data_IF_810339598612
#
_entry.id   IF_810339598612
#
_cell.length_a   1.000
_cell.length_b   1.000
_cell.length_c   1.000
_cell.angle_alpha   90.00
_cell.angle_beta   90.00
_cell.angle_gamma   90.00
#
_symmetry.space_group_name_H-M   'P 1'
#
loop_
_entity.id
_entity.type
_entity.pdbx_description
1 polymer ?
#
# COMPACT_ATOMS: atom_id res chain seq x y z
N UNK A 1 -5.73 -15.08 6.50
CA UNK A 1 -6.61 -14.52 6.98
C UNK A 1 -6.72 -13.80 6.00
N UNK A 2 -6.05 -12.51 5.54
CA UNK A 2 -6.28 -11.53 4.92
C UNK A 2 -6.48 -12.02 3.27
N UNK A 3 -5.83 -12.94 2.73
CA UNK A 3 -5.98 -13.03 1.36
C UNK A 3 -7.30 -13.95 1.40
N UNK A 4 -7.56 -14.55 2.10
CA UNK A 4 -8.87 -15.07 2.20
C UNK A 4 -10.18 -14.37 1.89
N UNK A 5 -9.72 -13.62 3.44
CA UNK A 5 -11.01 -12.51 3.15
C UNK A 5 -11.16 -11.64 1.70
N UNK A 6 -10.17 -11.71 1.54
CA UNK A 6 -10.20 -9.97 0.43
C UNK A 6 -10.94 -11.03 -1.07
N UNK A 7 -10.75 -12.42 -0.84
CA UNK A 7 -11.37 -13.39 -1.90
C UNK A 7 -12.88 -13.79 -1.54
N UNK A 8 -13.18 -13.84 -0.84
CA UNK A 8 -14.73 -13.53 -0.16
C UNK A 8 -15.16 -12.37 -0.51
N UNK A 9 -14.53 -11.03 -0.33
CA UNK A 9 -15.10 -9.95 -0.65
C UNK A 9 -15.66 -9.48 -1.57
N UNK A 10 -14.62 -10.03 -2.79
CA UNK A 10 -14.73 -10.09 -4.42
C UNK A 10 -15.39 -10.88 -4.71
N UNK A 11 -15.40 -12.18 -4.42
CA UNK A 11 -16.39 -12.75 -5.04
C UNK A 11 -18.04 -12.80 -4.12
N UNK A 12 -18.22 -12.26 -3.31
CA UNK A 12 -19.65 -11.93 -2.47
C UNK A 12 -20.00 -10.10 -3.16
N UNK A 13 -19.04 -9.10 -3.44
CA UNK A 13 -19.21 -8.42 -4.63
C UNK A 13 -19.94 -8.36 -6.15
N UNK A 14 -19.17 -9.84 -6.49
CA UNK A 14 -19.59 -9.64 -7.82
C UNK A 14 -20.73 -10.69 -7.93
N UNK A 15 -21.17 -11.31 -6.76
CA UNK A 15 -22.46 -12.26 -6.98
C UNK A 15 -23.86 -11.06 -6.49
N UNK A 16 -23.58 -10.05 -5.70
CA UNK A 16 -24.23 -8.93 -6.60
C UNK A 16 -24.48 -8.02 -7.29
N UNK A 17 -23.33 -7.84 -8.10
CA UNK A 17 -23.31 -7.36 -8.94
C UNK A 17 -22.71 -7.95 -10.74
N UNK A 18 -23.61 -9.16 -11.19
CA UNK A 18 -23.63 -9.97 -11.60
C UNK A 18 -23.16 -9.34 -13.06
N UNK A 19 -23.60 -8.17 -13.53
CA UNK A 19 -23.58 -7.70 -14.75
C UNK A 19 -22.49 -6.65 -14.48
N UNK A 20 -20.98 -7.21 -14.23
CA UNK A 20 -20.53 -5.70 -14.17
C UNK A 20 -19.67 -5.56 -14.81
N UNK A 21 -19.25 -7.05 -15.79
CA UNK A 21 -18.08 -6.95 -15.90
C UNK A 21 -16.54 -7.28 -15.67
N UNK A 22 -15.98 -7.53 -16.62
CA UNK A 22 -14.62 -7.89 -15.91
C UNK A 22 -14.12 -6.65 -15.33
N UNK A 23 -13.36 -6.75 -14.14
CA UNK A 23 -12.76 -5.85 -13.13
C UNK A 23 -11.97 -6.23 -12.25
N UNK A 24 -11.05 -4.97 -12.94
CA UNK A 24 -9.43 -5.81 -11.55
C UNK A 24 -10.10 -4.93 -10.59
N UNK A 25 -8.88 -4.93 -8.96
CA UNK A 25 -8.89 -5.03 -8.11
C UNK A 25 -9.21 -3.28 -7.60
N UNK A 26 -8.83 -2.23 -8.32
CA UNK A 26 -8.40 -0.73 -8.73
C UNK A 26 -9.82 -0.47 -8.79
N UNK A 27 -10.69 -1.08 -10.28
CA UNK A 27 -11.87 -0.72 -10.29
C UNK A 27 -13.41 -0.76 -9.70
N UNK A 28 -13.02 -1.66 -8.31
CA UNK A 28 -14.58 -2.44 -7.63
C UNK A 28 -14.39 -0.59 -6.59
N UNK A 29 -15.54 -0.72 -6.03
CA UNK A 29 -16.25 0.28 -5.03
C UNK A 29 -15.29 -0.14 -3.66
N UNK A 30 -14.14 0.02 -3.62
CA UNK A 30 -13.06 -0.15 -2.06
C UNK A 30 -14.33 -0.23 -1.08
N UNK A 31 -15.16 0.34 -0.63
CA UNK A 31 -15.82 0.71 0.61
C UNK A 31 -17.01 -1.00 0.87
N UNK A 32 -17.43 -0.98 -0.50
CA UNK A 32 -18.64 -1.99 -0.06
C UNK A 32 -17.44 -3.44 -0.10
N UNK A 33 -16.19 -3.41 -0.70
CA UNK A 33 -15.33 -4.43 -0.80
C UNK A 33 -14.66 -4.55 0.51
N UNK A 34 -14.09 -3.46 1.01
CA UNK A 34 -13.31 -3.57 2.07
C UNK A 34 -14.94 -4.14 3.71
N UNK A 35 -15.58 -3.58 3.38
CA UNK A 35 -17.04 -3.99 4.51
C UNK A 35 -17.09 -5.64 4.73
N UNK A 36 -17.13 -6.18 3.52
CA UNK A 36 -16.80 -7.73 4.00
C UNK A 36 -15.74 -8.18 4.59
N UNK A 37 -14.75 -7.33 4.26
CA UNK A 37 -13.17 -8.23 4.42
C UNK A 37 -12.80 -8.05 5.59
N UNK A 38 -13.28 -6.55 6.55
CA UNK A 38 -12.37 -5.63 6.88
C UNK A 38 -13.09 -6.86 8.90
N UNK A 39 -14.07 -7.72 8.80
CA UNK A 39 -15.20 -7.92 9.43
C UNK A 39 -13.69 -9.53 10.50
N UNK A 40 -12.52 -9.96 9.31
CA UNK A 40 -11.40 -10.60 10.04
C UNK A 40 -10.14 -9.70 9.68
N UNK A 41 -9.75 -8.97 10.33
CA UNK A 41 -8.94 -7.84 10.71
C UNK A 41 -9.17 -7.57 11.71
N UNK A 42 -10.06 -7.45 12.62
CA UNK A 42 -9.80 -6.51 13.93
C UNK A 42 -9.39 -5.45 13.93
N UNK A 43 -10.67 -4.68 12.54
CA UNK A 43 -9.74 -3.39 12.37
C UNK A 43 -8.91 -2.32 11.40
N UNK A 44 -8.41 -1.84 11.23
CA UNK A 44 -7.17 -1.37 10.64
C UNK A 44 -6.58 0.01 11.14
N UNK A 45 -5.46 0.13 11.53
CA UNK A 45 -5.20 1.44 11.59
C UNK A 45 -4.44 2.51 10.76
N UNK A 46 -4.41 3.93 10.91
CA UNK A 46 -4.37 4.46 10.31
C UNK A 46 -3.70 6.11 10.90
N UNK A 47 -2.13 6.65 11.17
CA UNK A 47 -2.28 7.55 11.40
C UNK A 47 -0.77 8.24 10.32
N UNK A 48 -0.62 9.48 10.46
CA UNK A 48 0.12 10.31 9.78
C UNK A 48 1.57 9.83 10.22
N UNK A 49 2.57 9.65 9.67
CA UNK A 49 4.23 9.36 10.32
C UNK A 49 4.69 10.63 9.28
N UNK A 50 5.42 11.22 10.50
CA UNK A 50 6.50 11.83 9.57
C UNK A 50 7.57 11.26 9.08
N UNK A 51 8.01 9.89 9.32
CA UNK A 51 9.35 9.24 8.82
C UNK A 51 8.98 9.96 7.07
N UNK A 52 10.46 10.03 6.73
CA UNK A 52 10.97 9.87 5.58
C UNK A 52 12.18 8.95 5.24
N UNK A 53 12.46 8.08 3.82
CA UNK A 53 13.65 7.42 4.01
C UNK A 53 15.09 8.27 4.31
N UNK A 54 15.06 9.32 4.29
CA UNK A 54 16.29 9.76 4.77
C UNK A 54 16.49 10.75 6.53
N UNK A 55 15.45 10.54 7.03
CA UNK A 55 14.90 10.86 8.46
C UNK A 55 16.24 10.21 9.45
N UNK A 56 16.63 8.87 9.18
CA UNK A 56 17.11 8.46 9.91
C UNK A 56 18.60 7.39 9.34
N UNK A 57 18.71 8.50 8.44
CA UNK A 57 19.66 7.71 7.48
C UNK A 57 21.06 8.15 7.65
N UNK A 58 22.42 6.89 7.50
CA UNK A 58 23.75 7.75 8.00
C UNK A 58 24.58 6.80 7.25
N UNK A 59 24.95 7.33 6.27
CA UNK A 59 25.85 6.84 5.31
C UNK A 59 27.61 7.52 5.51
N UNK A 60 28.19 6.04 6.07
CA UNK A 60 29.63 6.35 6.66
C UNK A 60 30.15 6.57 5.58
N UNK A 61 29.93 6.23 4.15
CA UNK A 61 30.89 6.20 2.77
C UNK A 61 30.11 7.53 1.97
N UNK A 62 29.52 8.45 2.33
CA UNK A 62 29.03 9.32 1.70
C UNK A 62 30.36 10.07 1.01
N UNK A 63 30.00 10.01 -0.32
CA UNK A 63 31.55 10.94 -1.33
C UNK A 63 32.46 9.53 -1.90
N UNK A 64 32.52 8.72 -0.91
CA UNK A 64 33.07 7.37 -1.22
C UNK A 64 32.51 6.70 -2.58
N UNK A 65 31.13 5.94 -1.97
CA UNK A 65 30.15 5.51 -2.39
C UNK A 65 29.35 6.72 -3.43
N UNK A 66 29.37 5.96 -5.23
CA UNK A 66 28.88 6.82 -5.99
C UNK A 66 27.34 6.92 -5.66
N UNK A 67 26.62 7.16 -4.29
CA UNK A 67 25.30 7.22 -3.97
C UNK A 67 24.54 8.77 -4.22
N UNK A 68 23.93 8.86 -4.45
CA UNK A 68 23.38 10.35 -4.69
C UNK A 68 21.83 10.23 -4.28
N UNK A 69 21.77 11.02 -3.15
CA UNK A 69 20.49 11.02 -2.26
C UNK A 69 19.88 12.35 -2.65
N UNK A 70 18.65 12.41 -2.94
CA UNK A 70 17.74 13.75 -3.80
C UNK A 70 17.59 14.53 -2.03
N UNK A 71 18.24 15.23 -1.69
CA UNK A 71 17.57 16.23 0.08
C UNK A 71 16.44 17.10 -0.63
N UNK A 72 16.28 17.06 -1.75
CA UNK A 72 14.98 18.06 -2.02
C UNK A 72 14.10 17.64 -2.27
N UNK A 73 13.69 16.30 -2.49
CA UNK A 73 12.78 15.16 -2.70
C UNK A 73 13.26 14.27 -1.84
N UNK A 74 12.93 14.14 -0.91
CA UNK A 74 13.03 12.91 0.17
C UNK A 74 12.35 11.26 -0.25
N UNK A 75 10.85 11.56 -0.93
CA UNK A 75 10.58 10.95 -1.71
C UNK A 75 10.53 9.28 -2.78
N UNK A 76 11.69 10.33 -3.38
CA UNK A 76 12.70 9.64 -4.43
C UNK A 76 13.17 8.45 -4.65
N UNK A 77 13.12 7.63 -5.70
CA UNK A 77 12.57 6.29 -5.82
C UNK A 77 14.88 5.66 -5.73
N UNK A 78 15.54 6.84 -5.51
CA UNK A 78 16.94 6.90 -5.88
C UNK A 78 16.89 6.53 -3.64
N UNK A 79 16.45 7.17 -2.67
CA UNK A 79 16.43 7.24 -1.55
C UNK A 79 16.39 6.22 -1.13
N UNK A 80 15.11 5.34 -1.70
CA UNK A 80 14.40 4.26 -0.80
C UNK A 80 15.78 2.88 -1.16
N UNK A 81 16.44 2.83 -2.23
CA UNK A 81 17.00 2.03 -3.07
C UNK A 81 18.61 1.48 -2.47
N UNK A 82 18.43 0.57 -2.29
CA UNK A 82 19.96 0.08 -0.76
C UNK A 82 20.84 -0.31 -1.56
#
# INVERSE_FOLDING_TARGET
MQVASAVYAAVAWAMANPTAGYRVPDDLPWREVLAYAEKYWGGYHSEASNWDPLMHRNDLFKGWNNRKYDEEDPWQFSNFLV
#
